data_IF_782077604651
#
_entry.id   IF_782077604651
#
_cell.length_a   1.000
_cell.length_b   1.000
_cell.length_c   1.000
_cell.angle_alpha   90.00
_cell.angle_beta   90.00
_cell.angle_gamma   90.00
#
_symmetry.space_group_name_H-M   'P 1'
#
loop_
_entity.id
_entity.type
_entity.pdbx_description
1 polymer ?
#
# COMPACT_ATOMS: atom_id res chain seq x y z
N UNK A 1 3.54 -2.44 16.30
CA UNK A 1 4.08 -1.18 15.69
C UNK A 1 2.82 -0.34 15.23
N UNK A 2 1.41 -1.28 15.34
CA UNK A 2 0.10 -0.41 14.74
C UNK A 2 -0.79 -0.48 15.93
N UNK A 3 -0.41 -1.08 17.25
CA UNK A 3 -1.27 -1.01 18.20
C UNK A 3 -1.68 0.23 18.67
N UNK A 4 -1.83 1.42 18.28
CA UNK A 4 -2.00 2.55 18.89
C UNK A 4 -3.48 2.91 17.97
N UNK A 5 -3.16 2.32 17.39
CA UNK A 5 -4.16 2.99 15.68
C UNK A 5 -5.38 1.85 16.38
N UNK A 6 -5.51 1.19 17.07
CA UNK A 6 -6.87 0.05 17.48
C UNK A 6 -7.68 1.12 18.22
N UNK A 7 -6.72 1.76 19.07
CA UNK A 7 -6.62 2.53 20.69
C UNK A 7 -7.32 3.93 20.42
N UNK A 8 -6.80 4.22 19.15
CA UNK A 8 -7.90 5.62 18.77
C UNK A 8 -8.92 5.44 18.30
N UNK A 9 -9.92 6.26 18.77
CA UNK A 9 -11.28 5.89 18.02
C UNK A 9 -11.85 6.60 16.67
N UNK A 10 -10.57 8.03 16.12
CA UNK A 10 -10.59 8.14 15.02
C UNK A 10 -9.81 7.10 13.76
N UNK A 11 -9.16 7.03 14.39
CA UNK A 11 -8.06 5.67 13.14
C UNK A 11 -8.91 4.48 13.48
N UNK A 12 -9.45 4.19 14.16
CA UNK A 12 -9.76 3.03 14.40
C UNK A 12 -11.32 2.73 13.65
N UNK A 13 -11.97 3.47 13.07
CA UNK A 13 -13.06 3.80 12.65
C UNK A 13 -12.71 3.68 10.81
N UNK A 14 -11.43 4.60 10.85
CA UNK A 14 -10.87 4.59 9.62
C UNK A 14 -10.45 2.95 8.88
N UNK A 15 -9.77 2.67 9.72
CA UNK A 15 -9.56 1.23 9.56
C UNK A 15 -10.67 0.13 9.45
N UNK A 16 -12.17 0.19 10.03
CA UNK A 16 -13.04 -0.64 10.56
C UNK A 16 -13.14 -1.32 9.24
N UNK A 17 -13.51 -1.27 7.52
CA UNK A 17 -13.48 -1.68 6.42
C UNK A 17 -12.61 -2.58 6.15
N UNK A 18 -11.03 -2.89 7.13
CA UNK A 18 -10.26 -3.75 6.32
C UNK A 18 -10.27 -4.95 7.03
N UNK A 19 -9.64 -6.14 6.07
CA UNK A 19 -10.35 -7.55 6.43
C UNK A 19 -8.72 -8.06 6.12
N UNK A 20 -8.25 -8.67 7.69
CA UNK A 20 -7.28 -9.53 7.55
C UNK A 20 -6.91 -10.50 5.99
N UNK A 21 -5.49 -10.31 5.75
CA UNK A 21 -5.57 -11.23 5.03
C UNK A 21 -4.98 -12.46 5.28
N UNK A 22 -5.20 -13.57 4.24
CA UNK A 22 -5.48 -15.06 5.00
C UNK A 22 -3.67 -15.42 4.73
N UNK A 23 -3.27 -15.96 5.93
CA UNK A 23 -1.80 -16.65 6.44
C UNK A 23 -1.04 -17.21 4.82
N UNK A 24 -2.08 -17.76 3.80
CA UNK A 24 -1.13 -18.39 2.60
C UNK A 24 -1.40 -17.45 1.48
N UNK A 25 -2.03 -16.41 1.67
CA UNK A 25 -1.26 -15.35 0.78
C UNK A 25 0.06 -15.00 1.27
N UNK A 26 -0.17 -14.17 2.57
CA UNK A 26 0.70 -13.50 3.10
C UNK A 26 2.45 -14.93 2.79
N UNK A 27 2.34 -15.53 3.03
CA UNK A 27 3.31 -16.91 2.89
C UNK A 27 3.97 -16.43 1.40
N UNK A 28 2.90 -16.51 0.56
CA UNK A 28 3.03 -16.60 -0.43
C UNK A 28 3.89 -15.51 -1.06
N UNK A 29 3.40 -14.20 -0.58
CA UNK A 29 4.03 -12.93 -0.89
C UNK A 29 5.42 -12.38 -0.51
N UNK A 30 5.65 -13.13 0.70
CA UNK A 30 7.15 -13.36 1.71
C UNK A 30 7.99 -14.58 0.60
N UNK A 31 7.15 -15.42 -0.23
CA UNK A 31 8.03 -16.23 -1.32
C UNK A 31 8.41 -15.40 -2.28
N UNK A 32 7.73 -14.34 -2.92
CA UNK A 32 7.25 -14.03 -3.83
C UNK A 32 8.66 -12.83 -3.87
N UNK A 33 8.79 -12.48 -2.89
CA UNK A 33 9.36 -10.87 -2.29
C UNK A 33 10.01 -11.24 -0.99
N UNK A 34 11.30 -11.48 -1.24
CA UNK A 34 11.70 -12.28 0.75
C UNK A 34 12.44 -10.83 1.37
N UNK A 35 12.61 -9.71 0.51
CA UNK A 35 12.73 -8.39 0.92
C UNK A 35 11.47 -7.38 1.18
N UNK A 36 10.34 -8.16 1.26
CA UNK A 36 9.34 -6.90 1.67
C UNK A 36 9.37 -6.78 2.93
N UNK A 37 8.76 -5.37 3.45
CA UNK A 37 9.12 -4.42 4.65
C UNK A 37 7.71 -5.26 5.54
N UNK A 38 8.61 -5.45 6.66
CA UNK A 38 8.12 -6.30 7.79
C UNK A 38 6.41 -5.94 7.96
N UNK A 39 6.97 -4.17 8.17
CA UNK A 39 5.51 -3.64 9.00
C UNK A 39 4.24 -3.61 7.76
N UNK A 40 4.37 -3.90 6.02
CA UNK A 40 3.33 -3.77 5.70
C UNK A 40 2.45 -5.44 5.77
N UNK A 41 3.67 -6.31 5.95
CA UNK A 41 3.31 -7.63 5.81
C UNK A 41 2.37 -7.68 7.38
N UNK A 42 2.97 -7.13 8.28
CA UNK A 42 2.51 -7.48 9.69
C UNK A 42 0.92 -6.32 9.86
N UNK A 43 1.09 -5.01 9.12
CA UNK A 43 -0.28 -4.64 8.66
C UNK A 43 -1.09 -5.85 8.31
N UNK A 44 -1.11 -6.10 6.75
CA UNK A 44 -1.88 -6.88 6.21
C UNK A 44 -2.68 -8.44 7.08
N UNK A 45 -1.55 -8.75 7.73
CA UNK A 45 -2.19 -10.13 8.70
C UNK A 45 -2.85 -9.38 9.77
N UNK A 46 -2.29 -8.21 10.33
CA UNK A 46 -3.44 -7.70 12.02
C UNK A 46 -4.16 -6.95 11.48
N UNK A 47 -4.09 -6.08 10.55
CA UNK A 47 -5.55 -5.31 9.79
C UNK A 47 -6.30 -5.75 8.55
N UNK A 48 -5.52 -6.21 7.97
CA UNK A 48 -5.71 -6.54 6.33
C UNK A 48 -5.77 -5.43 5.40
N UNK A 49 -6.55 -6.27 4.25
CA UNK A 49 -6.47 -4.74 2.98
C UNK A 49 -8.33 -4.50 2.74
N UNK A 50 -8.44 -3.77 1.84
CA UNK A 50 -9.74 -3.47 1.86
C UNK A 50 -9.63 -1.47 1.55
N UNK A 51 -10.65 -0.41 2.23
CA UNK A 51 -11.35 0.44 1.71
C UNK A 51 -10.77 1.02 3.40
N UNK A 52 -9.38 2.11 3.59
CA UNK A 52 -9.37 2.65 4.17
C UNK A 52 -10.43 4.10 4.11
N UNK A 53 -10.81 4.73 5.50
CA UNK A 53 -11.52 5.91 5.37
C UNK A 53 -12.95 5.64 6.57
N UNK A 54 -13.36 6.41 7.11
CA UNK A 54 -14.33 6.35 8.01
C UNK A 54 -16.30 6.29 7.28
N UNK A 55 -16.36 7.39 7.04
CA UNK A 55 -17.73 7.42 5.79
C UNK A 55 -17.18 7.18 4.57
N UNK A 56 -16.72 7.96 4.23
CA UNK A 56 -16.13 7.75 2.59
C UNK A 56 -14.26 6.76 2.53
N UNK A 57 -14.24 6.18 1.65
CA UNK A 57 -12.77 5.24 1.12
C UNK A 57 -11.98 6.49 0.84
N UNK A 58 -10.57 6.92 1.37
CA UNK A 58 -10.08 7.54 0.92
C UNK A 58 -8.81 7.03 0.31
N UNK A 59 -8.84 5.70 0.64
CA UNK A 59 -7.55 5.02 -0.14
C UNK A 59 -8.32 3.82 -0.45
N UNK A 60 -7.96 2.60 -1.28
CA UNK A 60 -7.89 1.00 -1.30
C UNK A 60 -6.76 0.52 -1.29
N UNK A 61 -6.63 -0.13 0.13
CA UNK A 61 -5.50 -0.86 0.09
C UNK A 61 -5.93 -2.39 -0.54
N UNK A 62 -4.67 -3.08 -1.21
CA UNK A 62 -4.64 -4.06 -1.85
C UNK A 62 -4.47 -5.69 -1.49
N UNK A 63 -4.48 -6.58 -1.38
CA UNK A 63 -4.57 -7.75 -0.35
C UNK A 63 -3.19 -8.55 -0.45
N UNK A 64 -2.26 -7.90 -1.57
CA UNK A 64 -0.88 -7.93 -1.96
C UNK A 64 -0.06 -7.15 -2.77
N UNK A 65 0.60 -7.17 -3.26
CA UNK A 65 1.18 -6.45 -4.51
C UNK A 65 0.85 -6.35 -5.92
N UNK A 66 0.85 -5.19 -6.86
CA UNK A 66 0.40 -5.46 -8.03
C UNK A 66 1.59 -5.09 -9.26
N UNK A 67 1.96 -5.52 -10.46
CA UNK A 67 2.99 -4.96 -11.11
C UNK A 67 2.34 -4.07 -12.06
N UNK A 68 2.72 -2.73 -12.71
CA UNK A 68 2.56 -1.63 -12.99
C UNK A 68 1.52 -2.10 -14.40
N UNK A 69 2.02 -3.08 -14.71
CA UNK A 69 1.18 -3.06 -16.45
C UNK A 69 0.26 -4.30 -15.74
N UNK A 70 -0.30 -4.41 -14.92
CA UNK A 70 -1.53 -4.71 -14.18
C UNK A 70 -3.13 -3.70 -14.46
N UNK A 71 -2.24 -2.40 -14.26
CA UNK A 71 -3.14 -1.20 -13.91
C UNK A 71 -2.77 -0.39 -15.12
N UNK A 72 -1.51 0.07 -15.68
CA UNK A 72 -0.98 0.83 -16.67
C UNK A 72 -0.69 0.69 -17.66
N UNK A 73 -0.92 1.05 -19.40
CA UNK A 73 -0.48 0.51 -20.57
C UNK A 73 1.07 0.06 -20.51
N UNK A 74 1.18 -0.06 -21.66
CA UNK A 74 2.65 -1.01 -21.80
C UNK A 74 4.12 -0.07 -21.26
N UNK A 75 3.70 0.92 -21.77
CA UNK A 75 4.58 2.41 -22.20
C UNK A 75 4.98 2.85 -21.02
N UNK A 76 3.77 3.10 -20.28
CA UNK A 76 3.95 4.05 -18.99
C UNK A 76 4.85 2.61 -17.67
N UNK A 77 3.87 1.47 -18.01
CA UNK A 77 4.02 0.38 -16.93
C UNK A 77 5.88 0.04 -16.93
N UNK A 78 6.31 0.15 -18.23
CA UNK A 78 8.10 0.15 -18.62
C UNK A 78 9.02 1.44 -17.80
N UNK A 79 8.04 2.55 -17.52
CA UNK A 79 8.76 3.32 -16.87
C UNK A 79 8.80 3.58 -15.29
N UNK A 80 7.90 2.45 -14.90
CA UNK A 80 7.57 2.40 -13.26
C UNK A 80 7.93 0.90 -13.13
N UNK A 81 9.13 0.14 -13.77
CA UNK A 81 9.90 -0.92 -13.45
C UNK A 81 10.49 -1.04 -12.27
N UNK A 82 10.76 -1.64 -11.46
CA UNK A 82 11.50 -1.98 -9.82
C UNK A 82 10.13 -1.12 -9.08
N UNK A 83 8.94 -0.13 -9.40
CA UNK A 83 7.18 -0.36 -8.96
C UNK A 83 6.79 -1.39 -8.52
N UNK A 84 6.38 -1.67 -7.03
CA UNK A 84 5.26 -2.67 -7.21
C UNK A 84 4.29 -1.96 -6.05
N UNK A 85 2.96 -2.08 -6.51
CA UNK A 85 1.33 -0.88 -5.97
C UNK A 85 1.41 -2.32 -5.45
N UNK A 86 0.41 -0.89 -3.81
CA UNK A 86 0.45 -1.49 -2.72
C UNK A 86 -1.68 -1.04 -2.52
N UNK A 87 -1.93 0.08 -3.43
CA UNK A 87 -3.39 0.65 -3.61
C UNK A 87 -2.73 1.94 -4.27
N UNK A 88 -4.60 2.37 -4.50
CA UNK A 88 -4.81 3.63 -5.00
C UNK A 88 -6.11 4.45 -4.38
N UNK A 89 -6.07 5.66 -4.53
CA UNK A 89 -6.66 7.32 -4.05
C UNK A 89 -8.19 6.71 -4.71
N UNK A 90 -8.34 6.29 -5.74
CA UNK A 90 -9.59 6.27 -6.73
C UNK A 90 -9.93 7.26 -7.66
N UNK A 91 -9.31 8.29 -7.60
CA UNK A 91 -8.79 9.38 -8.05
C UNK A 91 -7.60 9.31 -9.17
N UNK A 92 -6.99 8.74 -9.30
CA UNK A 92 -6.01 8.42 -10.04
C UNK A 92 -4.58 7.85 -9.81
N UNK A 93 -4.04 8.46 -8.25
CA UNK A 93 -3.05 8.10 -7.71
C UNK A 93 -3.21 6.14 -7.45
N UNK A 94 -1.98 5.89 -7.06
CA UNK A 94 -1.42 4.70 -7.15
C UNK A 94 -0.40 5.11 -6.23
N UNK A 95 -0.57 3.83 -5.04
CA UNK A 95 1.11 4.21 -4.34
C UNK A 95 1.50 2.82 -4.41
N UNK A 96 2.99 2.85 -4.15
CA UNK A 96 3.64 1.83 -4.35
C UNK A 96 5.14 1.38 -3.62
N UNK A 97 5.63 0.41 -3.62
CA UNK A 97 7.46 0.06 -2.98
C UNK A 97 8.32 0.15 -3.76
N UNK A 98 8.93 1.04 -4.34
CA UNK A 98 10.37 1.13 -5.10
C UNK A 98 11.14 0.01 -4.33
N UNK A 99 11.03 -1.20 -5.21
CA UNK A 99 11.98 -2.13 -4.46
C UNK A 99 13.62 -2.36 -5.22
N UNK A 100 13.75 -1.45 -6.03
CA UNK A 100 15.38 -1.23 -6.37
C UNK A 100 16.32 -0.42 -5.17
N UNK A 101 15.35 0.30 -4.83
CA UNK A 101 15.69 1.82 -3.70
C UNK A 101 14.93 1.32 -2.09
N UNK A 102 15.48 0.48 -1.47
CA UNK A 102 15.29 -0.28 -0.28
C UNK A 102 13.70 0.27 0.15
N UNK A 103 12.76 -0.51 -0.54
CA UNK A 103 11.26 -0.49 -0.65
C UNK A 103 10.91 0.49 -0.11
N UNK A 104 11.31 2.33 0.15
CA UNK A 104 10.45 3.44 0.23
C UNK A 104 9.44 3.13 -0.58
N UNK A 105 8.45 4.28 -0.10
CA UNK A 105 7.30 4.54 -0.80
C UNK A 105 6.98 5.53 -1.42
N UNK A 106 6.09 5.13 -2.67
CA UNK A 106 6.58 6.40 -4.05
C UNK A 106 4.76 6.12 -4.08
N UNK A 107 4.10 7.55 -5.14
CA UNK A 107 2.93 8.01 -5.42
C UNK A 107 3.49 8.43 -6.85
N UNK A 108 2.20 7.46 -7.81
CA UNK A 108 2.37 7.42 -9.06
C UNK A 108 1.54 8.94 -9.71
N UNK A 109 2.22 9.78 -9.77
CA UNK A 109 0.88 11.17 -10.13
C UNK A 109 0.23 10.54 -11.78
N UNK A 110 -1.01 10.59 -12.31
CA UNK A 110 -1.44 10.46 -12.84
C UNK A 110 -1.39 11.87 -13.94
N UNK A 111 -0.74 12.79 -13.74
CA UNK A 111 -0.27 14.00 -14.15
C UNK A 111 0.32 14.01 -15.56
N UNK A 112 1.52 13.71 -14.73
CA UNK A 112 3.25 13.35 -15.17
C UNK A 112 3.32 11.89 -15.27
N UNK A 113 2.98 10.58 -14.60
CA UNK A 113 3.13 9.24 -15.24
C UNK A 113 4.61 9.03 -14.36
N UNK A 114 4.83 9.68 -13.55
CA UNK A 114 6.07 9.53 -12.34
C UNK A 114 5.52 8.49 -11.12
N UNK A 115 6.46 8.04 -10.51
CA UNK A 115 6.91 8.12 -9.44
C UNK A 115 7.45 8.90 -8.71
N UNK A 116 6.77 9.39 -7.52
CA UNK A 116 7.45 10.11 -6.25
C UNK A 116 7.50 9.73 -4.88
N UNK A 117 9.05 9.72 -4.58
CA UNK A 117 8.91 9.32 -3.21
C UNK A 117 8.40 10.07 -2.33
N UNK A 118 7.52 9.45 -1.07
CA UNK A 118 6.66 10.10 -0.45
C UNK A 118 6.28 9.82 1.21
N UNK A 119 7.29 8.62 1.41
CA UNK A 119 7.88 8.09 2.71
C UNK A 119 8.28 7.31 2.71
N UNK A 120 9.29 6.90 3.80
CA UNK A 120 10.64 6.20 4.35
C UNK A 120 10.11 4.36 4.55
N UNK A 121 9.18 4.37 4.57
CA UNK A 121 8.15 2.91 5.40
C UNK A 121 6.43 2.97 4.80
N UNK A 122 6.29 2.12 5.11
CA UNK A 122 4.68 1.41 4.61
C UNK A 122 4.00 2.61 6.19
N UNK A 123 4.72 2.18 6.96
CA UNK A 123 4.05 2.86 8.60
C UNK A 123 3.84 3.99 8.41
N UNK A 124 4.79 4.65 7.80
CA UNK A 124 4.80 6.48 7.62
C UNK A 124 3.75 6.66 6.88
N UNK A 125 4.08 6.41 5.62
CA UNK A 125 2.95 6.58 4.80
C UNK A 125 1.22 6.07 5.24
N UNK A 126 1.11 5.20 5.86
CA UNK A 126 -0.68 4.87 6.24
C UNK A 126 -0.57 6.04 7.66
N UNK A 127 0.05 6.81 8.39
CA UNK A 127 0.02 7.75 9.19
C UNK A 127 -0.02 8.88 9.01
N UNK A 128 0.46 8.70 8.10
CA UNK A 128 0.09 10.53 6.96
C UNK A 128 -1.09 10.68 6.42
N UNK A 129 -1.55 9.40 5.68
CA UNK A 129 -2.65 9.07 5.56
C UNK A 129 -3.80 9.24 6.00
N UNK A 130 -3.55 8.95 7.29
CA UNK A 130 -4.64 9.00 8.72
C UNK A 130 -4.78 10.59 9.54
N UNK A 131 -3.45 11.35 9.28
CA UNK A 131 -3.97 12.45 9.58
C UNK A 131 -4.65 13.40 9.06
#
# INVERSE_FOLDING_TARGET
MFQDLKNNSPHGSMLSKLQPVASSMLAHLNECYPSLPEDYSAFLKEFGSGAVGADQPLFILYDGLLAPNEIYDADSATALEGILLFGDDMQGYCAGFDTDNAWQVVEIDPLDGQAHVVAASFQEYLRDLLN
#
